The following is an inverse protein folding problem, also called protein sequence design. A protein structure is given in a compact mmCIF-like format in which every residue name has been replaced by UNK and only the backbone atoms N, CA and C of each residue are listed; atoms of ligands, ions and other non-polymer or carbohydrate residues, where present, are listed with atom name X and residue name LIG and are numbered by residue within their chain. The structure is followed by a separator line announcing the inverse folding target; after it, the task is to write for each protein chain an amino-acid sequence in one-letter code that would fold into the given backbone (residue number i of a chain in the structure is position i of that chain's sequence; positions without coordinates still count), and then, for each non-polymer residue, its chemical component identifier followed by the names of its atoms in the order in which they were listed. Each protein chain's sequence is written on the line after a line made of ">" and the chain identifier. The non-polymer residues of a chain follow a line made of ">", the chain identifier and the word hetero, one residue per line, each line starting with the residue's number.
data_IF_360177607485
#
_entry.id   IF_360177607485
#
_cell.length_a   1.000
_cell.length_b   1.000
_cell.length_c   1.000
_cell.angle_alpha   90.00
_cell.angle_beta   90.00
_cell.angle_gamma   90.00
#
_symmetry.space_group_name_H-M   'P 1'
#
loop_
_entity.id
_entity.type
_entity.pdbx_description
1 polymer ?
#
# COMPACT_ATOMS: atom_id res chain seq x y z
N UNK A 1 1.93 21.69 -27.84
CA UNK A 1 1.05 22.07 -26.55
C UNK A 1 0.98 20.61 -25.93
N UNK A 2 1.46 20.01 -25.25
CA UNK A 2 2.22 18.88 -25.08
C UNK A 2 1.03 18.00 -23.91
N UNK A 3 -0.52 18.00 -24.24
CA UNK A 3 -1.67 17.37 -23.15
C UNK A 3 -0.63 16.70 -22.53
N UNK A 4 -0.42 17.31 -21.07
CA UNK A 4 -0.16 15.96 -19.76
C UNK A 4 -1.04 15.15 -19.92
N UNK A 5 -0.75 13.83 -20.60
CA UNK A 5 -1.72 12.54 -21.03
C UNK A 5 -0.85 12.06 -19.22
N UNK A 6 -2.10 11.61 -18.40
CA UNK A 6 -1.85 11.51 -17.12
C UNK A 6 -2.13 10.08 -17.01
N UNK A 7 -0.98 9.26 -16.72
CA UNK A 7 -0.70 8.35 -16.50
C UNK A 7 -0.78 7.71 -15.61
N UNK A 8 -1.85 6.21 -15.29
CA UNK A 8 -2.18 5.84 -14.17
C UNK A 8 -1.34 5.37 -13.53
N UNK A 9 -0.05 5.18 -14.23
CA UNK A 9 0.73 4.60 -13.46
C UNK A 9 1.47 5.72 -12.31
N UNK A 10 0.94 6.81 -12.44
CA UNK A 10 1.34 8.01 -11.25
C UNK A 10 0.82 8.00 -9.60
N UNK A 11 -0.70 7.58 -10.05
CA UNK A 11 -1.14 7.06 -9.14
C UNK A 11 -0.98 6.23 -8.04
N UNK A 12 -0.65 5.36 -8.85
CA UNK A 12 0.16 3.71 -8.62
C UNK A 12 1.21 4.00 -7.49
N UNK A 13 1.97 5.10 -8.13
CA UNK A 13 3.66 5.11 -7.57
C UNK A 13 3.47 5.64 -6.10
N UNK A 14 2.28 6.69 -5.99
CA UNK A 14 2.25 8.07 -4.72
C UNK A 14 1.04 6.44 -3.64
N UNK A 15 0.77 5.22 -4.18
CA UNK A 15 0.10 4.21 -3.00
C UNK A 15 1.16 3.46 -2.62
N UNK A 16 2.27 3.59 -3.61
CA UNK A 16 3.09 2.05 -3.38
C UNK A 16 4.20 2.93 -2.59
N UNK A 17 4.37 4.14 -2.53
CA UNK A 17 5.36 5.31 -1.67
C UNK A 17 4.92 4.94 -0.42
N UNK A 18 3.08 5.53 -0.18
CA UNK A 18 2.39 5.31 0.96
C UNK A 18 2.28 3.88 1.85
N UNK A 19 2.35 2.78 0.71
CA UNK A 19 2.81 1.18 1.70
C UNK A 19 3.73 1.67 2.02
N UNK A 20 5.06 1.46 0.91
CA UNK A 20 6.33 1.33 1.69
C UNK A 20 6.80 2.08 2.66
N UNK A 21 6.28 3.33 2.81
CA UNK A 21 6.77 4.20 4.11
C UNK A 21 6.06 3.90 4.98
N UNK A 22 4.69 2.69 4.86
CA UNK A 22 3.58 2.46 5.84
C UNK A 22 3.20 4.02 7.08
N UNK A 23 2.69 5.17 5.79
CA UNK A 23 2.27 6.47 5.49
C UNK A 23 0.92 6.66 5.44
N UNK A 24 0.14 7.00 6.07
CA UNK A 24 -1.23 7.67 4.65
C UNK A 24 -0.42 8.37 3.42
N UNK A 25 -1.35 8.31 2.14
CA UNK A 25 -1.10 9.36 1.47
C UNK A 25 -0.87 10.85 1.59
N UNK A 26 -1.73 11.06 2.47
CA UNK A 26 -1.73 12.55 2.66
C UNK A 26 -0.13 12.68 3.61
N UNK A 27 0.44 12.17 4.05
CA UNK A 27 1.68 12.34 4.92
C UNK A 27 2.50 12.41 3.77
N UNK A 28 2.55 11.49 2.77
CA UNK A 28 3.00 11.51 1.14
C UNK A 28 3.47 13.23 0.89
N UNK A 29 1.82 13.52 0.49
CA UNK A 29 1.54 14.99 0.09
C UNK A 29 2.14 16.25 1.03
N UNK A 30 2.54 15.54 2.46
CA UNK A 30 3.03 16.68 3.49
C UNK A 30 4.36 16.74 3.17
N UNK A 31 5.36 15.55 3.10
CA UNK A 31 6.68 15.55 3.24
C UNK A 31 7.38 15.34 1.87
N UNK A 32 6.05 15.50 0.85
CA UNK A 32 6.79 15.88 -0.57
C UNK A 32 6.89 17.30 -0.62
N UNK A 33 5.85 18.40 -0.15
CA UNK A 33 6.13 19.18 -0.24
C UNK A 33 6.75 19.76 0.82
N UNK A 34 7.37 19.42 2.16
CA UNK A 34 8.32 19.87 2.58
C UNK A 34 9.66 20.23 1.92
N UNK A 35 10.12 18.99 1.49
CA UNK A 35 10.89 18.44 0.30
C UNK A 35 11.24 19.61 -0.88
N UNK A 36 9.99 19.35 -1.28
CA UNK A 36 10.18 20.43 -2.47
C UNK A 36 10.56 21.95 -2.30
N UNK A 37 9.57 22.68 -1.05
CA UNK A 37 9.33 24.10 -0.90
C UNK A 37 10.35 24.25 0.22
N UNK A 38 10.99 23.53 0.91
CA UNK A 38 12.05 23.55 1.77
C UNK A 38 11.61 24.24 3.19
N UNK A 39 10.03 24.00 3.55
CA UNK A 39 9.00 24.38 4.70
C UNK A 39 8.26 23.48 4.87
N UNK A 40 8.27 24.01 6.46
CA UNK A 40 7.05 23.08 7.08
C UNK A 40 5.87 23.52 6.15
N UNK A 41 4.58 22.19 5.51
CA UNK A 41 3.60 22.39 4.92
C UNK A 41 2.72 22.87 5.46
N UNK A 42 1.73 24.03 5.44
CA UNK A 42 0.70 24.48 5.77
C UNK A 42 -0.21 23.46 5.48
N UNK A 43 -1.15 22.58 6.39
CA UNK A 43 -1.75 21.76 6.05
C UNK A 43 -2.95 21.64 5.30
N UNK A 44 -3.36 23.48 5.41
CA UNK A 44 -4.53 24.00 4.92
C UNK A 44 -4.53 23.92 3.10
N UNK A 45 -3.16 23.92 3.17
CA UNK A 45 -2.53 24.43 1.95
C UNK A 45 -2.31 22.62 1.15
N UNK A 46 -1.75 21.59 1.62
CA UNK A 46 -1.35 20.42 1.31
C UNK A 46 -2.71 19.80 1.19
N UNK A 47 -4.05 19.65 2.48
CA UNK A 47 -5.19 19.37 2.05
C UNK A 47 -6.00 19.85 1.08
N UNK A 48 -6.61 20.99 0.55
CA UNK A 48 -6.56 21.73 -1.10
C UNK A 48 -6.12 20.75 -2.17
N UNK A 49 -4.43 20.84 -1.94
CA UNK A 49 -4.36 19.95 -3.22
C UNK A 49 -4.49 18.22 -3.10
N UNK A 50 -4.20 17.45 -2.10
CA UNK A 50 -4.60 16.63 -1.91
C UNK A 50 -6.40 16.56 -2.44
N UNK A 51 -7.33 17.22 -1.64
CA UNK A 51 -8.77 16.98 -1.83
C UNK A 51 -8.52 16.53 -3.27
N UNK A 52 -7.87 17.93 -4.57
CA UNK A 52 -7.80 18.02 -5.87
C UNK A 52 -7.17 16.23 -6.41
N UNK A 53 -6.11 16.17 -6.16
CA UNK A 53 -6.17 14.63 -6.27
C UNK A 53 -7.03 13.86 -6.64
N UNK A 54 -7.55 13.26 -5.45
CA UNK A 54 -8.72 12.28 -4.92
C UNK A 54 -10.31 12.73 -5.63
N UNK A 55 -10.15 14.03 -6.40
CA UNK A 55 -11.40 14.30 -7.22
C UNK A 55 -10.89 14.42 -8.54
N UNK A 56 -9.82 14.71 -9.09
CA UNK A 56 -9.03 14.64 -10.31
C UNK A 56 -8.70 13.18 -10.98
N UNK A 57 -8.09 12.54 -9.70
CA UNK A 57 -6.72 11.50 -9.88
C UNK A 57 -5.70 11.99 -10.44
N UNK A 58 -4.93 13.49 -10.17
CA UNK A 58 -4.13 13.87 -10.32
C UNK A 58 -3.05 14.14 -9.65
N UNK A 59 -2.31 13.68 -9.85
CA UNK A 59 -0.55 13.61 -8.76
C UNK A 59 0.26 14.66 -9.12
N UNK A 60 0.03 15.88 -8.47
CA UNK A 60 1.08 17.04 -8.60
C UNK A 60 2.62 16.39 -9.05
N UNK A 61 3.07 17.04 -9.91
CA UNK A 61 4.55 16.44 -10.78
C UNK A 61 5.69 16.69 -9.20
N UNK A 62 5.07 17.38 -8.01
CA UNK A 62 5.67 17.57 -7.21
C UNK A 62 6.43 16.00 -6.12
N UNK A 63 5.17 15.57 -6.08
CA UNK A 63 4.35 14.36 -5.45
C UNK A 63 4.95 12.87 -5.91
N UNK A 64 5.02 13.52 -7.31
CA UNK A 64 5.26 12.32 -8.27
C UNK A 64 6.90 12.06 -8.51
N UNK A 65 7.59 12.88 -8.22
CA UNK A 65 9.05 12.82 -8.34
C UNK A 65 9.36 12.36 -6.67
N UNK A 66 8.60 12.79 -5.46
CA UNK A 66 9.04 12.84 -4.53
C UNK A 66 8.76 11.29 -4.20
N UNK A 67 7.45 10.31 -4.71
CA UNK A 67 7.42 8.91 -4.50
C UNK A 67 8.16 8.20 -5.78
N UNK A 68 8.28 8.26 -6.46
CA UNK A 68 9.17 7.86 -7.67
C UNK A 68 11.20 7.82 -6.49
N UNK A 69 11.33 9.18 -6.09
CA UNK A 69 12.88 9.08 -5.22
C UNK A 69 12.46 7.91 -4.40
N UNK A 70 11.62 7.50 -3.68
CA UNK A 70 11.57 6.36 -2.40
C UNK A 70 10.70 4.95 -2.46
N UNK A 71 10.34 5.25 -3.76
CA UNK A 71 10.05 3.66 -4.25
C UNK A 71 11.62 3.22 -5.07
N UNK A 72 11.96 2.75 -4.42
CA UNK A 72 13.31 1.82 -5.66
C UNK A 72 12.12 1.43 -6.77
N UNK A 73 12.64 0.92 -8.19
CA UNK A 73 11.95 0.60 -8.89
C UNK A 73 12.31 -1.22 -8.43
N UNK A 74 11.46 -1.78 -7.83
CA UNK A 74 11.16 -3.19 -7.65
C UNK A 74 9.67 -3.52 -7.98
N UNK A 75 9.25 -4.15 -9.10
CA UNK A 75 8.26 -4.64 -9.36
C UNK A 75 7.93 -4.89 -8.62
N UNK A 76 6.44 -4.31 -7.99
CA UNK A 76 5.55 -5.12 -6.66
C UNK A 76 5.27 -6.42 -6.82
N UNK A 77 5.87 -7.08 -6.51
CA UNK A 77 5.48 -8.58 -5.99
C UNK A 77 4.00 -8.70 -5.35
N UNK A 78 3.21 -9.06 -6.04
CA UNK A 78 2.19 -9.06 -5.28
C UNK A 78 2.09 -10.38 -4.69
N UNK A 79 3.19 -10.60 -4.59
CA UNK A 79 3.02 -11.73 -3.38
C UNK A 79 2.45 -11.85 -1.95
N UNK A 80 2.58 -11.32 -1.07
CA UNK A 80 3.15 -11.52 -0.14
C UNK A 80 1.01 -11.35 0.55
N UNK A 81 0.23 -11.19 0.15
CA UNK A 81 -1.38 -11.99 0.61
C UNK A 81 -1.67 -12.92 0.40
N UNK A 82 -0.76 -13.42 -1.09
CA UNK A 82 -1.40 -15.12 -1.37
C UNK A 82 -0.84 -16.23 -0.88
N UNK A 83 0.61 -15.72 0.15
CA UNK A 83 1.39 -16.37 0.50
C UNK A 83 1.05 -16.44 2.30
N UNK A 84 0.25 -15.42 3.20
CA UNK A 84 -0.37 -15.40 4.16
C UNK A 84 -1.60 -16.22 3.91
N UNK A 85 -2.61 -16.26 3.38
CA UNK A 85 -3.58 -16.52 3.05
C UNK A 85 -3.76 -17.98 2.49
N UNK A 86 -2.43 -18.59 2.02
CA UNK A 86 -2.23 -19.81 1.64
C UNK A 86 -1.65 -20.81 3.16
N UNK A 87 -0.80 -19.56 3.76
CA UNK A 87 -0.28 -20.45 5.10
C UNK A 87 -1.90 -20.41 6.19
N UNK A 88 -2.11 -19.32 6.07
CA UNK A 88 -3.74 -19.44 7.34
C UNK A 88 -4.59 -20.96 7.19
N UNK A 89 -5.10 -20.92 6.14
CA UNK A 89 -5.92 -22.06 5.42
C UNK A 89 -5.00 -23.18 5.75
N UNK A 90 -3.78 -23.71 5.34
CA UNK A 90 -2.95 -25.03 5.87
C UNK A 90 -3.25 -24.89 7.35
N UNK A 91 -2.90 -23.69 8.40
CA UNK A 91 -2.65 -24.00 9.73
C UNK A 91 -4.24 -24.05 9.87
N UNK A 92 -5.29 -23.45 9.75
CA UNK A 92 -6.39 -24.03 10.09
C UNK A 92 -6.87 -25.71 9.53
N UNK A 93 -6.56 -26.21 7.93
CA UNK A 93 -6.72 -27.35 7.93
C UNK A 93 -6.29 -28.58 8.70
N UNK A 94 -4.33 -28.00 9.28
CA UNK A 94 -3.93 -28.89 10.25
C UNK A 94 -4.61 -28.46 11.67
N UNK A 95 -5.29 -28.20 12.22
CA UNK A 95 -5.86 -28.09 13.63
C UNK A 95 -7.23 -28.65 13.58
N UNK A 96 -8.26 -28.85 12.16
CA UNK A 96 -9.24 -29.39 11.99
C UNK A 96 -8.50 -30.85 11.51
N UNK A 97 -7.49 -31.53 11.37
CA UNK A 97 -7.38 -32.61 11.22
C UNK A 97 -6.65 -33.18 12.43
N UNK A 98 -5.82 -32.57 13.10
CA UNK A 98 -5.37 -33.27 14.75
C UNK A 98 -6.92 -33.55 15.88
N UNK A 99 -8.22 -32.44 15.72
CA UNK A 99 -9.24 -33.29 16.20
C UNK A 99 -9.60 -34.31 15.86
N UNK A 100 -10.03 -34.23 14.56
CA UNK A 100 -10.74 -35.97 14.39
C UNK A 100 -9.79 -37.03 14.18
N UNK A 101 -8.17 -37.00 14.53
CA UNK A 101 -7.33 -37.86 14.66
C UNK A 101 -7.76 -37.80 16.33
N UNK A 102 -7.73 -37.31 17.09
CA UNK A 102 -7.68 -37.47 18.60
C UNK A 102 -8.92 -38.35 18.95
N UNK A 103 -10.07 -37.74 18.04
CA UNK A 103 -11.43 -38.16 18.11
C UNK A 103 -11.37 -39.89 17.56
N UNK A 104 -10.85 -39.81 16.46
CA UNK A 104 -10.76 -41.43 15.95
C UNK A 104 -9.64 -42.20 16.89
N UNK A 105 -8.66 -41.43 17.85
CA UNK A 105 -8.27 -42.57 18.96
C UNK A 105 -9.08 -43.01 20.08
N UNK A 106 -9.59 -41.64 20.50
CA UNK A 106 -10.56 -42.04 21.04
C UNK A 106 -11.91 -43.00 21.27
N UNK A 107 -12.24 -43.28 19.98
CA UNK A 107 -12.96 -44.11 19.77
C UNK A 107 -12.39 -45.57 19.29
N UNK A 108 -11.10 -45.79 19.06
CA UNK A 108 -10.58 -46.51 19.48
C UNK A 108 -10.07 -47.39 20.80
N UNK A 109 -10.10 -46.60 21.51
CA UNK A 109 -9.10 -46.98 22.89
C UNK A 109 -10.52 -47.39 23.73
N UNK A 110 -12.12 -46.79 23.33
CA UNK A 110 -13.14 -47.30 24.20
C UNK A 110 -14.33 -48.72 23.50
#
# INVERSE_FOLDING_TARGET
>A
MKSTEYDPADTDCVVSAANYLEVSEFAIFSDAYTAWYGKNAPEKQVEKVFVQYLQENKVPFWVRNYARSRVPEEPLTSQTTEDSRAANNLLYLASVIAEYALLACYLLIR
#
